data_IF_026950701043
#
_entry.id   IF_026950701043
#
_cell.length_a   1.000
_cell.length_b   1.000
_cell.length_c   1.000
_cell.angle_alpha   90.00
_cell.angle_beta   90.00
_cell.angle_gamma   90.00
#
_symmetry.space_group_name_H-M   'P 1'
#
loop_
_entity.id
_entity.type
_entity.pdbx_description
1 polymer ?
#
# COMPACT_ATOMS: atom_id res chain seq x y z
N UNK A 1 1.57 0.95 -3.07
CA UNK A 1 0.42 1.08 -3.69
C UNK A 1 0.13 -0.46 -4.36
N UNK A 2 -1.31 -0.14 -4.18
CA UNK A 2 -1.72 -1.92 -4.93
C UNK A 2 -2.34 -1.48 -7.04
N UNK A 3 -1.91 -0.53 -7.15
CA UNK A 3 -2.13 -0.21 -8.59
C UNK A 3 -1.41 -0.44 -9.44
N UNK A 4 -0.57 -1.41 -9.29
CA UNK A 4 0.34 -1.98 -10.60
C UNK A 4 0.26 -3.20 -10.97
N UNK A 5 1.30 -3.64 -11.97
CA UNK A 5 0.81 -4.73 -12.62
C UNK A 5 1.62 -5.99 -11.94
N UNK A 6 0.90 -6.61 -11.02
CA UNK A 6 1.52 -8.00 -10.20
C UNK A 6 2.41 -9.03 -11.04
N UNK A 7 2.06 -9.34 -12.38
CA UNK A 7 2.22 -10.45 -13.15
C UNK A 7 3.67 -10.06 -13.80
N UNK A 8 3.51 -8.95 -14.40
CA UNK A 8 4.81 -8.26 -14.64
C UNK A 8 6.04 -8.17 -13.69
N UNK A 9 5.70 -8.16 -12.02
CA UNK A 9 6.67 -8.20 -11.11
C UNK A 9 7.24 -9.16 -10.70
N UNK A 10 6.15 -10.01 -10.72
CA UNK A 10 6.23 -11.58 -9.97
C UNK A 10 7.04 -12.15 -11.49
N UNK A 11 7.21 -11.89 -12.84
CA UNK A 11 7.59 -12.50 -13.62
C UNK A 11 9.11 -12.05 -13.58
N UNK A 12 9.22 -10.46 -13.81
CA UNK A 12 10.52 -10.25 -13.67
C UNK A 12 11.75 -10.40 -12.82
N UNK A 13 11.04 -10.61 -11.12
CA UNK A 13 11.75 -10.49 -9.74
C UNK A 13 11.21 -11.75 -9.57
N UNK A 14 10.15 -12.53 -9.49
CA UNK A 14 10.51 -13.68 -8.61
C UNK A 14 10.19 -14.77 -9.56
N UNK A 15 10.52 -14.98 -10.74
CA UNK A 15 10.57 -16.23 -11.49
C UNK A 15 11.55 -17.24 -11.10
N UNK A 16 10.78 -18.38 -11.16
CA UNK A 16 11.14 -19.72 -9.80
C UNK A 16 10.86 -20.15 -8.94
N UNK A 17 10.23 -19.07 -7.67
CA UNK A 17 10.09 -18.97 -6.54
C UNK A 17 8.77 -18.99 -6.47
N UNK A 18 8.13 -19.11 -5.47
CA UNK A 18 6.67 -19.08 -4.88
C UNK A 18 5.98 -17.75 -4.33
N UNK A 19 7.22 -16.69 -4.12
CA UNK A 19 6.82 -15.19 -4.13
C UNK A 19 5.85 -14.74 -4.76
N UNK A 20 4.91 -13.93 -4.27
CA UNK A 20 4.36 -12.57 -4.61
C UNK A 20 4.04 -11.56 -4.24
N UNK A 21 4.48 -10.93 -5.57
CA UNK A 21 3.98 -9.13 -5.30
C UNK A 21 3.00 -8.77 -4.79
N UNK A 22 2.44 -7.88 -3.38
CA UNK A 22 1.34 -7.45 -2.76
C UNK A 22 1.48 -5.99 -2.92
N UNK A 23 2.62 -5.24 -2.72
CA UNK A 23 2.60 -3.84 -2.49
C UNK A 23 4.09 -3.11 -2.69
N UNK A 24 3.79 -2.40 -3.38
CA UNK A 24 5.00 -1.69 -3.69
C UNK A 24 5.28 -0.39 -2.61
N UNK A 25 6.29 0.01 -1.97
CA UNK A 25 6.45 0.86 -0.70
C UNK A 25 7.88 1.65 -1.63
N UNK A 26 7.01 2.37 -2.18
CA UNK A 26 8.10 3.55 -2.10
C UNK A 26 8.97 4.60 -1.08
N UNK A 27 10.15 4.75 -1.55
CA UNK A 27 10.61 5.62 -0.49
C UNK A 27 11.63 6.41 -0.98
N UNK A 28 11.45 8.04 -0.80
CA UNK A 28 12.24 9.16 -0.85
C UNK A 28 11.64 10.42 -0.32
N UNK A 29 11.95 11.61 -0.53
CA UNK A 29 11.80 12.45 0.18
C UNK A 29 10.40 13.11 -0.38
N UNK A 30 9.71 13.35 0.52
CA UNK A 30 8.71 14.21 0.53
C UNK A 30 8.62 15.51 0.24
N UNK A 31 7.48 16.08 -1.23
CA UNK A 31 7.39 17.40 -0.84
C UNK A 31 6.27 18.13 -0.03
N UNK A 32 7.10 18.60 0.71
CA UNK A 32 5.49 19.34 2.10
C UNK A 32 5.11 20.17 1.58
N UNK A 33 4.87 21.03 -0.35
CA UNK A 33 4.01 21.40 -0.57
C UNK A 33 2.54 20.74 -1.39
N UNK A 34 3.31 19.12 -1.80
CA UNK A 34 2.15 18.78 -2.60
C UNK A 34 1.70 17.41 -1.55
N UNK A 35 1.90 18.18 0.44
CA UNK A 35 1.12 16.85 1.22
C UNK A 35 -0.54 17.62 1.33
N UNK A 36 -1.43 16.73 1.18
CA UNK A 36 -2.72 16.79 1.63
C UNK A 36 -2.99 16.60 3.21
N UNK A 37 -3.71 17.61 3.82
CA UNK A 37 -4.00 17.72 5.08
C UNK A 37 -4.54 15.89 5.52
N UNK A 38 -4.30 15.95 6.94
CA UNK A 38 -5.09 14.28 7.51
C UNK A 38 -6.41 14.36 7.22
N UNK A 39 -6.94 13.43 6.07
CA UNK A 39 -8.35 12.90 5.91
C UNK A 39 -9.28 12.38 7.08
N UNK A 40 -10.48 12.84 7.07
CA UNK A 40 -11.39 11.95 8.49
C UNK A 40 -10.71 10.42 8.76
N UNK A 41 -11.04 10.33 9.96
CA UNK A 41 -10.96 8.94 9.87
C UNK A 41 -12.39 8.27 10.73
N UNK A 42 -12.52 7.06 10.91
CA UNK A 42 -13.74 6.78 11.54
C UNK A 42 -13.51 6.81 12.70
N UNK A 43 -14.35 7.02 13.81
CA UNK A 43 -14.04 6.82 15.04
C UNK A 43 -14.21 5.17 15.68
N UNK A 44 -13.53 5.23 16.95
CA UNK A 44 -13.41 3.53 16.95
C UNK A 44 -14.67 2.93 17.45
N UNK A 45 -15.95 3.75 18.02
CA UNK A 45 -17.33 2.97 18.17
C UNK A 45 -18.04 1.84 16.58
N UNK A 46 -17.33 3.02 15.40
CA UNK A 46 -18.12 2.90 14.03
C UNK A 46 -17.33 1.81 13.15
N UNK A 47 -16.17 1.22 13.78
CA UNK A 47 -15.47 0.21 13.34
C UNK A 47 -14.98 -0.70 14.20
N UNK A 48 -15.42 -0.68 15.08
CA UNK A 48 -14.72 -1.44 16.00
C UNK A 48 -16.20 -2.28 17.03
N UNK A 49 -16.23 -3.80 17.68
CA UNK A 49 -17.44 -3.85 18.15
C UNK A 49 -16.27 -4.67 19.28
N UNK A 50 -16.69 -4.51 20.50
CA UNK A 50 -15.99 -5.65 22.05
C UNK A 50 -17.67 -6.13 22.32
N UNK A 51 -16.71 -7.35 22.17
CA UNK A 51 -17.75 -8.64 22.53
C UNK A 51 -16.70 -9.60 23.50
#
# INVERSE_FOLDING_TARGET
MSGFDNALVDEEFFTGTTIKSNFLCNLGYGDEGATFKRLPRHEFDEVCKVF
#
